data_IF_025025073367
#
_entry.id   IF_025025073367
#
_cell.length_a   1.000
_cell.length_b   1.000
_cell.length_c   1.000
_cell.angle_alpha   90.00
_cell.angle_beta   90.00
_cell.angle_gamma   90.00
#
_symmetry.space_group_name_H-M   'P 1'
#
loop_
_entity.id
_entity.type
_entity.pdbx_description
1 polymer ?
#
# COMPACT_ATOMS: atom_id res chain seq x y z
N UNK A 1 -1.23 19.85 -16.81
CA UNK A 1 -2.28 20.82 -15.86
C UNK A 1 -1.54 21.86 -14.87
N UNK A 2 -2.18 22.41 -14.57
CA UNK A 2 -1.17 23.73 -13.74
C UNK A 2 -1.37 22.62 -12.40
N UNK A 3 -0.43 23.61 -11.69
CA UNK A 3 -0.51 22.96 -10.25
C UNK A 3 -1.21 22.61 -9.22
N UNK A 4 -1.74 23.78 -9.22
CA UNK A 4 -3.09 24.33 -8.14
C UNK A 4 -4.20 22.61 -8.34
N UNK A 5 -4.57 22.44 -9.57
CA UNK A 5 -5.72 22.24 -10.01
C UNK A 5 -5.31 20.38 -9.86
N UNK A 6 -4.14 20.07 -10.14
CA UNK A 6 -3.38 18.44 -8.98
C UNK A 6 -3.74 18.59 -7.88
N UNK A 7 -3.22 19.48 -7.27
CA UNK A 7 -3.77 19.44 -5.46
C UNK A 7 -4.78 19.38 -5.32
N UNK A 8 -5.61 19.81 -6.00
CA UNK A 8 -6.78 19.77 -5.29
C UNK A 8 -7.72 18.91 -5.62
N UNK A 9 -7.46 17.69 -6.73
CA UNK A 9 -8.05 16.62 -7.14
C UNK A 9 -6.82 15.81 -6.43
N UNK A 10 -6.06 15.66 -5.70
CA UNK A 10 -5.43 14.90 -4.76
C UNK A 10 -6.00 14.83 -3.68
N UNK A 11 -6.11 16.27 -3.08
CA UNK A 11 -7.24 16.45 -1.78
C UNK A 11 -8.60 15.97 -2.03
N UNK A 12 -9.34 15.89 -3.20
CA UNK A 12 -10.93 15.67 -3.13
C UNK A 12 -10.68 14.08 -3.34
N UNK A 13 -9.89 13.88 -3.80
CA UNK A 13 -9.42 12.08 -3.59
C UNK A 13 -9.19 11.54 -2.04
N UNK A 14 -8.55 11.88 -1.23
CA UNK A 14 -8.20 12.17 -0.04
C UNK A 14 -9.20 11.91 0.83
N UNK A 15 -9.96 13.23 0.55
CA UNK A 15 -10.83 13.79 1.54
C UNK A 15 -12.15 12.21 1.16
N UNK A 16 -12.21 11.21 0.18
CA UNK A 16 -13.55 10.43 0.08
C UNK A 16 -12.62 9.36 -0.09
N UNK A 17 -11.51 8.63 0.33
CA UNK A 17 -10.50 7.68 0.06
C UNK A 17 -11.27 6.54 0.77
N UNK A 18 -12.08 5.65 -0.07
CA UNK A 18 -12.95 4.41 0.40
C UNK A 18 -12.59 3.75 -0.69
N UNK A 19 -12.21 2.52 -0.33
CA UNK A 19 -12.01 1.41 -1.07
C UNK A 19 -10.66 1.59 -2.58
N UNK A 20 -10.65 0.67 -3.14
CA UNK A 20 -9.50 0.57 -3.98
C UNK A 20 -9.51 1.62 -5.09
N UNK A 21 -10.35 2.19 -6.05
CA UNK A 21 -10.64 2.65 -7.48
C UNK A 21 -9.84 4.72 -6.80
N UNK A 22 -10.44 4.56 -5.75
CA UNK A 22 -9.62 5.91 -4.89
C UNK A 22 -8.04 5.98 -4.99
N UNK A 23 -7.82 4.69 -4.49
CA UNK A 23 -6.17 4.73 -4.33
C UNK A 23 -5.32 4.38 -6.07
N UNK A 24 -5.99 3.39 -6.59
CA UNK A 24 -5.44 3.29 -8.68
C UNK A 24 -5.51 4.75 -8.64
N UNK A 25 -6.40 5.53 -8.94
CA UNK A 25 -6.12 7.04 -9.49
C UNK A 25 -5.40 7.58 -8.44
N UNK A 26 -5.32 7.84 -7.53
CA UNK A 26 -4.64 8.53 -6.72
C UNK A 26 -2.56 8.11 -6.93
N UNK A 27 -2.59 6.98 -6.95
CA UNK A 27 -1.36 6.52 -7.35
C UNK A 27 -0.84 6.24 -8.53
N UNK A 28 -1.97 5.42 -9.44
CA UNK A 28 -1.76 5.44 -11.17
C UNK A 28 -1.53 6.40 -11.70
N UNK A 29 -2.40 7.58 -11.66
CA UNK A 29 -3.03 8.58 -12.64
C UNK A 29 -2.54 10.11 -11.96
N UNK A 30 -2.62 10.57 -10.91
CA UNK A 30 -2.24 11.97 -9.97
C UNK A 30 -0.98 12.25 -9.80
N UNK A 31 -0.56 10.87 -9.50
CA UNK A 31 0.85 10.64 -8.61
C UNK A 31 1.87 10.73 -9.86
N UNK A 32 1.01 9.33 -10.72
CA UNK A 32 2.32 8.73 -11.80
C UNK A 32 3.07 8.06 -11.08
N UNK A 33 2.70 6.96 -9.93
CA UNK A 33 3.67 6.12 -9.32
C UNK A 33 3.67 4.75 -10.91
N UNK A 34 4.78 3.97 -11.07
CA UNK A 34 4.52 2.65 -12.01
C UNK A 34 3.61 1.47 -11.35
N UNK A 35 2.38 1.66 -11.80
CA UNK A 35 1.41 0.41 -11.58
C UNK A 35 2.15 -1.03 -11.74
N UNK A 36 2.87 -1.46 -10.84
CA UNK A 36 3.05 -2.83 -10.55
C UNK A 36 2.00 -4.23 -10.14
N UNK A 37 1.13 -3.46 -9.02
CA UNK A 37 -0.15 -4.33 -9.07
C UNK A 37 0.27 -5.92 -9.33
N UNK A 38 1.28 -6.46 -8.61
CA UNK A 38 2.01 -7.76 -7.59
C UNK A 38 1.73 -8.40 -6.91
N UNK A 39 1.25 -9.62 -6.44
CA UNK A 39 1.44 -10.26 -5.33
C UNK A 39 2.76 -10.58 -4.89
N UNK A 40 2.41 -10.18 -3.59
CA UNK A 40 3.94 -10.81 -2.74
C UNK A 40 3.74 -11.83 -2.20
N UNK A 41 4.52 -12.59 -1.90
CA UNK A 41 4.64 -13.82 -1.36
C UNK A 41 4.57 -14.17 0.32
N UNK A 42 3.79 -14.72 0.92
CA UNK A 42 3.90 -14.64 2.64
C UNK A 42 4.92 -16.06 3.39
N UNK A 43 5.41 -16.33 1.78
CA UNK A 43 6.06 -17.81 2.03
C UNK A 43 7.10 -17.38 3.36
N UNK A 44 7.35 -18.38 4.61
CA UNK A 44 8.44 -18.07 5.50
C UNK A 44 8.26 -16.85 6.45
N UNK A 45 6.54 -16.64 6.26
CA UNK A 45 6.48 -15.54 7.39
C UNK A 45 6.22 -16.14 8.45
N UNK A 46 6.09 -15.54 9.63
CA UNK A 46 6.19 -16.08 11.00
C UNK A 46 4.31 -16.45 11.24
N UNK A 47 3.95 -17.31 11.58
CA UNK A 47 2.33 -17.48 11.67
C UNK A 47 1.60 -15.97 12.16
N UNK A 48 2.04 -15.94 13.14
CA UNK A 48 1.74 -14.31 13.51
C UNK A 48 1.22 -13.21 12.39
N UNK A 49 2.27 -13.13 12.25
CA UNK A 49 2.52 -12.16 10.27
C UNK A 49 1.70 -12.52 9.34
N UNK A 50 1.54 -13.82 9.47
CA UNK A 50 0.75 -14.62 8.24
C UNK A 50 -0.90 -14.52 8.60
N UNK A 51 -1.46 -14.50 10.00
CA UNK A 51 -2.48 -14.65 10.54
C UNK A 51 -3.20 -13.07 10.36
N UNK A 52 -2.30 -11.94 10.41
CA UNK A 52 -2.51 -10.73 10.41
C UNK A 52 -3.20 -10.29 8.78
N UNK A 53 -3.18 -10.81 8.04
CA UNK A 53 -3.62 -10.42 6.67
C UNK A 53 -4.70 -11.53 5.97
N UNK A 54 -5.72 -11.27 5.48
CA UNK A 54 -6.59 -11.89 4.98
C UNK A 54 -5.86 -12.59 3.53
N UNK A 55 -5.39 -11.52 2.57
CA UNK A 55 -4.73 -12.28 1.53
C UNK A 55 -3.26 -11.80 1.82
N UNK A 56 -2.76 -12.41 0.26
CA UNK A 56 -1.75 -12.14 0.10
C UNK A 56 -1.28 -10.78 -0.06
N UNK A 57 -0.26 -9.86 0.47
CA UNK A 57 -0.49 -8.36 0.25
C UNK A 57 0.15 -8.08 -1.32
N UNK A 58 -0.16 -7.04 -1.61
CA UNK A 58 0.29 -6.33 -2.94
C UNK A 58 0.77 -5.76 -3.29
N UNK A 59 1.81 -5.56 -3.76
CA UNK A 59 2.92 -4.30 -4.46
C UNK A 59 2.22 -3.59 -5.46
N UNK A 60 1.41 -2.81 -4.71
CA UNK A 60 0.72 -2.19 -5.68
C UNK A 60 1.02 -1.01 -6.67
N UNK A 61 1.80 -0.09 -5.95
CA UNK A 61 2.73 0.58 -7.21
C UNK A 61 4.15 1.29 -6.59
N UNK A 62 5.22 1.53 -7.29
CA UNK A 62 6.16 1.92 -6.74
C UNK A 62 6.59 3.26 -7.57
N UNK A 63 7.50 4.05 -7.01
CA UNK A 63 7.63 5.70 -7.16
C UNK A 63 9.04 6.10 -6.39
N UNK A 64 9.47 7.03 -7.00
CA UNK A 64 11.13 7.15 -6.97
C UNK A 64 12.02 7.02 -7.87
N UNK A 65 12.99 7.20 -7.84
CA UNK A 65 14.04 7.10 -8.90
C UNK A 65 14.10 5.20 -9.13
N UNK A 66 14.19 4.62 -9.95
CA UNK A 66 14.27 3.12 -10.20
C UNK A 66 13.29 2.06 -9.55
N UNK A 67 11.96 2.71 -8.91
CA UNK A 67 11.24 2.03 -7.74
C UNK A 67 11.18 1.91 -6.79
N UNK A 68 12.42 2.91 -6.29
CA UNK A 68 12.60 2.79 -5.05
C UNK A 68 11.90 3.09 -3.62
N UNK A 69 10.70 3.58 -3.79
CA UNK A 69 9.51 3.78 -3.04
C UNK A 69 8.42 2.70 -3.60
N UNK A 70 8.06 1.90 -2.24
CA UNK A 70 7.13 1.10 -2.61
C UNK A 70 6.14 1.38 -2.05
N UNK A 71 4.11 1.09 -3.03
CA UNK A 71 3.40 1.16 -2.18
C UNK A 71 2.81 -0.33 -2.11
N UNK A 72 2.08 -0.80 -0.88
CA UNK A 72 2.19 -1.64 -0.80
C UNK A 72 0.62 -1.86 0.04
N UNK A 73 -0.31 -2.40 -0.76
CA UNK A 73 -1.82 -2.89 -0.30
C UNK A 73 -2.14 -3.90 0.91
N UNK A 74 -2.31 -3.94 1.40
CA UNK A 74 -2.59 -5.22 2.80
C UNK A 74 -3.97 -4.96 3.06
N UNK A 75 -4.53 -6.46 2.50
CA UNK A 75 -6.07 -6.41 3.34
C UNK A 75 -5.89 -7.48 4.53
N UNK A 76 -6.68 -6.83 6.02
CA UNK A 76 -6.43 -7.16 7.20
C UNK A 76 -7.57 -8.28 7.56
N UNK A 77 -7.15 -9.44 8.08
CA UNK A 77 -7.96 -10.32 8.18
C UNK A 77 -9.12 -9.79 9.01
N UNK A 78 -9.05 -8.74 9.92
CA UNK A 78 -10.48 -8.44 10.79
C UNK A 78 -10.41 -6.77 10.80
N UNK A 79 -12.14 -6.42 10.81
CA UNK A 79 -12.06 -4.53 10.58
C UNK A 79 -11.21 -3.49 11.77
N UNK A 80 -10.38 -4.45 12.62
CA UNK A 80 -9.73 -3.89 13.78
C UNK A 80 -8.42 -4.73 13.44
N UNK A 81 -7.40 -4.28 13.36
CA UNK A 81 -5.84 -5.08 13.74
C UNK A 81 -5.57 -4.80 14.99
N UNK A 82 -5.24 -5.41 16.14
CA UNK A 82 -4.97 -5.07 17.45
C UNK A 82 -3.56 -4.52 17.06
N UNK A 83 -3.03 -3.84 17.63
CA UNK A 83 -1.54 -3.01 17.19
C UNK A 83 -0.37 -4.34 17.56
N UNK A 84 -0.81 -5.74 17.88
CA UNK A 84 -0.15 -6.60 18.27
C UNK A 84 0.15 -7.22 17.11
N UNK A 85 -0.58 -7.25 16.12
CA UNK A 85 -1.03 -8.16 14.79
C UNK A 85 -0.13 -7.43 13.65
N UNK A 86 -0.62 -6.13 13.63
CA UNK A 86 -0.05 -5.04 12.96
C UNK A 86 2.14 -4.81 12.87
N UNK A 87 2.05 -4.85 13.86
CA UNK A 87 3.48 -4.86 13.95
C UNK A 87 4.81 -6.02 13.50
N UNK A 88 4.30 -7.10 13.41
CA UNK A 88 4.84 -8.06 12.95
C UNK A 88 4.96 -8.23 11.55
N UNK A 89 3.03 -8.09 11.19
CA UNK A 89 3.37 -7.76 9.79
C UNK A 89 4.04 -6.70 8.94
N UNK A 90 3.87 -5.72 9.64
CA UNK A 90 5.02 -4.46 8.87
C UNK A 90 6.19 -4.84 8.84
N UNK A 91 6.57 -5.50 10.37
CA UNK A 91 7.51 -5.86 10.55
C UNK A 91 8.43 -6.70 9.30
N UNK A 92 7.35 -7.60 8.77
CA UNK A 92 8.17 -8.62 7.95
C UNK A 92 8.19 -7.68 6.30
N UNK A 93 7.32 -7.01 5.95
CA UNK A 93 7.38 -6.40 5.09
C UNK A 93 8.18 -5.42 4.80
N UNK A 94 8.86 -4.83 5.95
CA UNK A 94 9.87 -3.68 5.84
C UNK A 94 10.94 -4.01 5.52
N UNK A 95 11.51 -5.19 5.77
CA UNK A 95 12.89 -6.08 5.79
C UNK A 95 12.78 -6.11 4.08
N UNK A 96 11.79 -6.67 3.31
CA UNK A 96 11.81 -6.94 2.27
C UNK A 96 11.61 -5.18 1.31
N UNK A 97 11.12 -4.39 1.77
CA UNK A 97 10.43 -3.24 1.30
C UNK A 97 10.67 -1.88 1.97
N UNK A 98 12.07 -1.77 2.81
CA UNK A 98 12.24 -0.84 3.49
C UNK A 98 12.10 0.73 3.12
N UNK A 99 11.45 1.07 2.14
CA UNK A 99 10.87 2.59 1.82
C UNK A 99 9.41 2.26 1.12
N UNK A 100 8.69 2.21 2.34
CA UNK A 100 7.24 1.51 1.60
C UNK A 100 6.46 2.42 2.35
N UNK A 101 4.96 2.67 1.76
CA UNK A 101 3.89 2.99 2.30
C UNK A 101 2.78 1.34 2.20
N UNK A 102 2.36 1.78 3.64
CA UNK A 102 1.38 0.46 3.78
C UNK A 102 -0.17 0.98 3.75
N UNK A 103 -0.93 0.23 3.18
CA UNK A 103 -2.49 1.18 2.63
C UNK A 103 -3.44 -0.21 2.69
#
# INVERSE_FOLDING_TARGET
>A
MPKPERQQQVLDLLKDLRGLEPLKKLFWEELSYERVNQPLSRRGWAESAGKALADDPVLFAGGGDGNAFHVIYCRLASDGLPRALERPAVSQLLREHPYALFV
#
